data_IF_857000957877
#
_entry.id   IF_857000957877
#
_cell.length_a   1.000
_cell.length_b   1.000
_cell.length_c   1.000
_cell.angle_alpha   90.00
_cell.angle_beta   90.00
_cell.angle_gamma   90.00
#
_symmetry.space_group_name_H-M   'P 1'
#
loop_
_entity.id
_entity.type
_entity.pdbx_description
1 polymer ?
#
# COMPACT_ATOMS: atom_id res chain seq x y z
N UNK A 1 13.66 24.15 5.68
CA UNK A 1 12.95 22.91 5.78
C UNK A 1 14.01 22.03 5.25
N UNK A 2 14.64 21.52 5.90
CA UNK A 2 15.48 20.26 5.29
C UNK A 2 14.28 19.17 4.53
N UNK A 3 14.61 19.50 3.44
CA UNK A 3 14.24 18.44 2.09
C UNK A 3 14.67 16.57 3.03
N UNK A 4 13.71 16.05 3.98
CA UNK A 4 13.49 14.83 3.73
C UNK A 4 13.86 14.14 2.54
N UNK A 5 14.61 13.82 2.49
CA UNK A 5 15.18 12.67 0.83
C UNK A 5 14.86 11.38 1.70
N UNK A 6 13.32 11.28 1.20
CA UNK A 6 13.47 9.71 1.22
C UNK A 6 14.33 9.21 0.32
N UNK A 7 14.62 8.17 0.96
CA UNK A 7 15.77 6.80 0.19
C UNK A 7 14.60 6.34 -0.56
N UNK A 8 14.89 6.44 -2.38
CA UNK A 8 13.62 5.95 -2.77
C UNK A 8 13.47 4.30 -2.94
N UNK A 9 12.59 3.62 -3.13
CA UNK A 9 12.69 2.23 -2.76
C UNK A 9 12.71 1.49 -4.38
N UNK A 10 13.70 0.87 -4.61
CA UNK A 10 14.04 0.53 -5.57
C UNK A 10 13.27 -1.26 -6.13
N UNK A 11 12.92 -1.55 -6.96
CA UNK A 11 12.89 -3.33 -7.45
C UNK A 11 14.01 -3.55 -8.15
N UNK A 12 14.44 -4.13 -8.12
CA UNK A 12 15.43 -4.94 -8.41
C UNK A 12 14.90 -5.91 -9.88
N UNK A 13 15.10 -6.02 -11.33
CA UNK A 13 14.32 -7.12 -12.11
C UNK A 13 15.66 -8.38 -12.20
N UNK A 14 15.33 -9.24 -12.73
CA UNK A 14 16.31 -10.55 -13.28
C UNK A 14 17.45 -10.22 -14.30
N UNK A 15 16.95 -8.72 -14.67
CA UNK A 15 18.67 -8.32 -15.64
C UNK A 15 19.67 -7.54 -14.48
N UNK A 16 19.16 -7.50 -13.22
CA UNK A 16 19.84 -6.69 -12.32
C UNK A 16 19.60 -5.06 -12.50
N UNK A 17 18.39 -4.35 -13.90
CA UNK A 17 18.16 -3.09 -13.63
C UNK A 17 17.23 -3.04 -12.62
N UNK A 18 17.67 -1.18 -11.91
CA UNK A 18 16.89 -0.89 -10.68
C UNK A 18 15.75 -0.29 -11.52
N UNK A 19 14.60 -0.62 -10.87
CA UNK A 19 13.09 0.13 -11.61
C UNK A 19 13.12 1.04 -9.97
N UNK A 20 12.26 2.25 -9.75
CA UNK A 20 11.72 2.92 -8.38
C UNK A 20 10.27 2.23 -8.17
N UNK A 21 9.70 2.63 -7.41
CA UNK A 21 8.63 1.92 -6.97
C UNK A 21 8.48 3.36 -5.77
N UNK A 22 6.99 4.02 -6.58
CA UNK A 22 6.99 5.11 -5.82
C UNK A 22 6.11 4.83 -4.71
N UNK A 23 6.29 6.26 -3.37
CA UNK A 23 5.34 5.48 -2.26
C UNK A 23 3.40 6.05 -3.02
N UNK A 24 2.36 5.69 -2.24
CA UNK A 24 1.30 6.00 -2.81
C UNK A 24 1.07 7.28 -1.77
N UNK A 25 0.91 8.46 -2.76
CA UNK A 25 0.25 9.54 -2.47
C UNK A 25 -1.10 9.83 -1.64
N UNK A 26 -1.52 10.70 -0.71
CA UNK A 26 -2.80 10.83 -0.26
C UNK A 26 -3.84 10.70 -1.41
N UNK A 27 -3.74 11.33 -2.17
CA UNK A 27 -4.92 11.43 -3.31
C UNK A 27 -5.19 9.94 -4.07
N UNK A 28 -4.17 9.19 -4.01
CA UNK A 28 -4.07 7.71 -4.79
C UNK A 28 -4.76 6.56 -3.83
N UNK A 29 -4.70 7.12 -2.58
CA UNK A 29 -5.16 5.94 -1.60
C UNK A 29 -6.76 5.67 -1.45
N UNK A 30 -7.64 6.17 -1.79
CA UNK A 30 -8.84 6.18 -2.11
C UNK A 30 -8.83 5.02 -3.75
N UNK A 31 -8.06 5.45 -4.34
CA UNK A 31 -8.17 4.45 -5.88
C UNK A 31 -7.43 3.68 -5.45
N UNK A 32 -6.40 3.42 -5.14
CA UNK A 32 -5.77 2.15 -4.56
C UNK A 32 -6.28 1.28 -3.87
N UNK A 33 -7.24 1.94 -2.77
CA UNK A 33 -7.60 0.84 -1.43
C UNK A 33 -9.06 0.31 -2.37
N UNK A 34 -9.40 0.95 -3.37
CA UNK A 34 -10.76 0.34 -4.41
C UNK A 34 -10.14 -1.04 -4.90
N UNK A 35 -8.77 -0.86 -6.15
CA UNK A 35 -8.39 -1.77 -6.59
C UNK A 35 -7.52 -2.69 -6.08
N UNK A 36 -7.03 -2.75 -5.13
CA UNK A 36 -6.68 -3.62 -4.08
C UNK A 36 -7.96 -4.73 -3.53
N UNK A 37 -9.27 -4.02 -3.45
CA UNK A 37 -10.25 -4.63 -2.98
C UNK A 37 -11.31 -5.64 -4.26
N UNK A 38 -10.49 -5.42 -5.62
CA UNK A 38 -11.04 -5.80 -6.60
C UNK A 38 -9.94 -6.96 -6.66
N UNK A 39 -9.03 -7.36 -6.43
CA UNK A 39 -7.65 -8.49 -6.44
C UNK A 39 -8.50 -9.65 -5.52
N UNK A 40 -8.58 -10.50 -5.63
CA UNK A 40 -8.69 -11.72 -5.01
C UNK A 40 -8.08 -11.95 -4.07
N UNK A 41 -8.92 -12.51 -3.12
CA UNK A 41 -7.93 -12.47 -1.37
C UNK A 41 -6.98 -14.05 -1.61
N UNK A 42 -6.93 -14.21 -2.93
CA UNK A 42 -5.50 -15.28 -2.86
C UNK A 42 -4.75 -15.14 -3.83
N UNK A 43 -4.43 -13.81 -3.57
CA UNK A 43 -3.48 -13.31 -4.65
C UNK A 43 -2.37 -13.56 -5.57
N UNK A 44 -1.54 -14.51 -4.13
CA UNK A 44 -0.63 -15.38 -4.51
C UNK A 44 -0.57 -16.66 -5.23
N UNK A 45 -2.07 -17.11 -5.09
CA UNK A 45 -2.73 -18.07 -5.55
C UNK A 45 -2.50 -18.61 -7.44
N UNK A 46 -3.71 -17.16 -7.65
CA UNK A 46 -4.08 -16.89 -9.16
C UNK A 46 -3.64 -15.90 -9.73
N UNK A 47 -2.84 -15.11 -9.32
CA UNK A 47 -2.01 -13.50 -9.73
C UNK A 47 -3.22 -12.96 -10.53
N UNK A 48 -4.28 -12.93 -10.43
CA UNK A 48 -5.50 -12.35 -10.58
C UNK A 48 -5.55 -11.87 -11.83
N UNK A 49 -4.86 -13.22 -12.68
CA UNK A 49 -5.51 -13.63 -14.15
C UNK A 49 -6.60 -13.75 -14.64
N UNK A 50 -6.92 -12.90 -15.68
CA UNK A 50 -8.90 -13.21 -16.73
C UNK A 50 -8.70 -14.21 -16.09
N UNK A 51 -10.19 -14.74 -15.51
CA UNK A 51 -10.88 -15.63 -15.21
C UNK A 51 -12.18 -15.97 -16.24
N UNK A 52 -12.61 -17.10 -16.41
CA UNK A 52 -13.78 -18.06 -17.29
C UNK A 52 -14.83 -17.19 -16.55
N UNK A 53 -15.97 -16.11 -17.03
CA UNK A 53 -17.26 -16.02 -16.57
C UNK A 53 -18.45 -17.14 -16.52
N UNK A 54 -19.17 -17.44 -15.44
CA UNK A 54 -19.96 -18.05 -15.60
C UNK A 54 -21.23 -17.41 -15.40
N UNK A 55 -22.73 -17.73 -15.56
CA UNK A 55 -24.06 -17.77 -15.45
C UNK A 55 -24.35 -17.99 -13.78
N UNK A 56 -24.76 -16.52 -13.45
CA UNK A 56 -24.87 -16.62 -11.96
C UNK A 56 -26.26 -16.77 -11.81
N UNK A 57 -27.41 -16.80 -13.01
CA UNK A 57 -28.66 -16.66 -12.71
C UNK A 57 -29.37 -17.35 -13.79
N UNK A 58 -30.62 -17.48 -13.91
CA UNK A 58 -31.39 -18.12 -14.67
C UNK A 58 -31.36 -19.83 -14.94
N UNK A 59 -31.80 -20.47 -16.30
CA UNK A 59 -31.82 -21.56 -16.79
C UNK A 59 -30.24 -22.33 -16.82
N UNK A 60 -28.99 -21.18 -17.02
CA UNK A 60 -27.55 -21.99 -17.73
C UNK A 60 -26.91 -21.22 -16.14
N UNK A 61 -27.80 -21.09 -14.93
CA UNK A 61 -26.73 -20.76 -13.83
C UNK A 61 -25.65 -22.10 -13.79
N UNK A 62 -24.54 -21.32 -13.77
CA UNK A 62 -23.37 -22.57 -13.18
C UNK A 62 -22.36 -22.74 -14.97
N UNK A 63 -23.23 -22.62 -15.53
CA UNK A 63 -22.69 -22.64 -17.10
C UNK A 63 -21.86 -21.73 -17.55
N UNK A 64 -20.94 -22.17 -18.17
CA UNK A 64 -19.67 -21.32 -18.99
C UNK A 64 -20.42 -20.03 -19.87
N UNK A 65 -20.37 -19.44 -19.51
CA UNK A 65 -20.38 -17.96 -20.04
C UNK A 65 -19.37 -18.07 -21.85
N UNK A 66 -20.01 -18.20 -22.69
CA UNK A 66 -19.29 -18.34 -24.32
C UNK A 66 -19.88 -17.34 -25.08
N UNK A 67 -18.91 -16.78 -25.95
CA UNK A 67 -19.40 -15.07 -27.16
C UNK A 67 -20.13 -16.43 -28.10
N UNK A 68 -20.92 -15.79 -28.40
CA UNK A 68 -21.81 -16.65 -29.75
C UNK A 68 -21.48 -16.88 -30.81
N UNK A 69 -20.15 -15.62 -31.62
CA UNK A 69 -19.75 -15.53 -32.59
C UNK A 69 -18.49 -16.58 -32.38
N UNK A 70 -17.85 -16.43 -31.67
CA UNK A 70 -16.60 -16.96 -31.23
C UNK A 70 -16.15 -18.57 -31.35
N UNK A 71 -17.36 -18.84 -29.88
CA UNK A 71 -18.07 -19.77 -29.20
C UNK A 71 -16.67 -20.07 -28.18
N UNK A 72 -15.71 -18.68 -27.92
CA UNK A 72 -14.69 -18.75 -27.01
C UNK A 72 -15.27 -18.45 -25.30
N UNK A 73 -14.68 -18.56 -24.21
CA UNK A 73 -15.10 -18.10 -23.12
C UNK A 73 -15.23 -17.07 -22.85
N UNK A 74 -15.97 -16.09 -22.03
CA UNK A 74 -15.94 -15.16 -21.63
C UNK A 74 -14.80 -14.34 -20.22
N UNK A 75 -14.19 -13.93 -20.51
CA UNK A 75 -13.26 -13.80 -19.51
C UNK A 75 -13.44 -12.20 -18.80
N UNK A 76 -13.25 -12.70 -17.62
CA UNK A 76 -13.50 -11.43 -16.28
C UNK A 76 -12.15 -11.24 -16.54
N UNK A 77 -11.94 -9.45 -17.02
CA UNK A 77 -10.50 -8.89 -16.58
C UNK A 77 -10.80 -8.26 -15.57
N UNK A 78 -11.78 -8.18 -14.90
CA UNK A 78 -11.76 -6.83 -13.88
C UNK A 78 -10.58 -7.07 -12.62
N UNK A 79 -10.07 -7.92 -12.07
CA UNK A 79 -8.63 -8.37 -11.27
C UNK A 79 -7.67 -7.92 -11.95
N UNK A 80 -7.47 -8.14 -13.09
CA UNK A 80 -6.67 -8.44 -14.26
C UNK A 80 -5.85 -6.54 -14.67
N UNK A 81 -7.24 -6.08 -14.18
CA UNK A 81 -6.77 -4.65 -14.94
C UNK A 81 -7.04 -3.45 -13.62
N UNK A 82 -7.16 -4.40 -12.31
CA UNK A 82 -7.19 -3.90 -11.19
C UNK A 82 -5.77 -4.12 -10.82
N UNK A 83 -5.21 -4.87 -11.12
CA UNK A 83 -3.28 -5.11 -10.59
C UNK A 83 -2.84 -4.29 -11.64
N UNK A 84 -2.93 -4.24 -13.50
CA UNK A 84 -2.10 -3.68 -14.22
C UNK A 84 -2.47 -1.66 -14.05
N UNK A 85 -3.43 -1.81 -13.33
CA UNK A 85 -3.90 -0.29 -12.60
C UNK A 85 -2.88 0.43 -11.84
N UNK A 86 -2.94 -0.71 -10.74
CA UNK A 86 -1.73 -0.91 -9.12
C UNK A 86 -0.57 -0.27 -9.98
N UNK A 87 0.22 -1.42 -10.67
CA UNK A 87 1.69 -1.29 -11.33
C UNK A 87 1.81 -0.01 -11.72
N UNK A 88 0.78 0.69 -12.39
CA UNK A 88 1.40 1.55 -13.19
C UNK A 88 1.44 2.65 -11.93
N UNK A 89 0.21 2.62 -10.93
CA UNK A 89 0.77 3.23 -9.92
C UNK A 89 1.71 3.92 -8.93
N UNK A 90 1.94 2.63 -9.07
CA UNK A 90 3.43 2.13 -8.39
C UNK A 90 4.86 2.43 -8.90
N UNK A 91 5.07 2.30 -9.71
CA UNK A 91 5.63 2.29 -11.13
C UNK A 91 6.07 3.90 -11.96
N UNK A 92 4.93 4.65 -11.87
CA UNK A 92 4.55 5.91 -12.75
C UNK A 92 4.98 5.51 -14.17
N UNK A 93 4.90 4.00 -14.81
CA UNK A 93 4.94 3.93 -16.19
C UNK A 93 3.70 3.44 -16.53
N UNK A 94 3.64 3.44 -17.94
CA UNK A 94 2.40 2.83 -18.76
C UNK A 94 2.64 1.80 -18.91
N UNK A 95 1.95 0.97 -20.00
CA UNK A 95 1.97 -0.51 -19.56
C UNK A 95 2.77 -1.13 -20.42
N UNK A 96 2.97 -0.35 -21.70
CA UNK A 96 4.10 -0.77 -22.84
C UNK A 96 5.20 -0.55 -22.04
N UNK A 97 5.39 0.55 -21.09
CA UNK A 97 7.13 0.53 -20.35
C UNK A 97 7.47 -0.60 -19.38
N UNK A 98 6.00 -0.78 -18.87
CA UNK A 98 6.45 -1.38 -17.80
C UNK A 98 6.27 -3.05 -17.91
N UNK A 99 5.83 -3.57 -19.08
CA UNK A 99 5.59 -5.39 -19.48
C UNK A 99 6.79 -5.60 -20.06
N UNK A 100 7.78 -4.70 -19.96
CA UNK A 100 9.36 -4.66 -20.66
C UNK A 100 9.98 -5.83 -19.18
N UNK A 101 9.32 -5.22 -17.78
CA UNK A 101 10.50 -6.09 -16.85
C UNK A 101 8.89 -6.63 -16.26
N UNK A 102 7.91 -6.04 -15.42
CA UNK A 102 7.50 -6.86 -14.88
C UNK A 102 6.51 -7.69 -15.78
N UNK A 103 6.39 -9.04 -14.82
CA UNK A 103 5.93 -10.48 -15.13
C UNK A 103 5.08 -10.96 -14.13
N UNK A 104 4.98 -12.03 -14.06
CA UNK A 104 4.16 -12.95 -13.08
C UNK A 104 4.98 -13.74 -12.22
N UNK A 105 6.16 -13.53 -12.21
CA UNK A 105 7.34 -13.80 -11.06
C UNK A 105 7.45 -12.70 -9.94
N UNK A 106 7.35 -11.46 -10.65
CA UNK A 106 7.74 -10.34 -9.80
C UNK A 106 6.50 -9.30 -9.28
N UNK A 107 5.42 -9.48 -10.00
CA UNK A 107 4.51 -8.69 -9.86
C UNK A 107 3.80 -8.32 -8.53
N UNK A 108 3.36 -9.25 -7.74
CA UNK A 108 2.96 -9.81 -6.80
C UNK A 108 4.05 -8.68 -5.82
N UNK A 109 5.21 -8.97 -5.77
CA UNK A 109 6.85 -8.48 -4.89
C UNK A 109 6.61 -6.68 -5.17
N UNK A 110 6.69 -6.04 -6.36
CA UNK A 110 6.20 -4.56 -6.68
C UNK A 110 4.04 -4.33 -6.02
N UNK A 111 3.60 -5.34 -6.00
CA UNK A 111 2.76 -4.87 -5.53
C UNK A 111 2.76 -4.71 -3.79
N UNK A 112 3.29 -5.52 -3.04
CA UNK A 112 3.50 -5.91 -1.63
C UNK A 112 4.39 -4.31 -1.01
N UNK A 113 5.65 -3.93 -2.16
CA UNK A 113 6.54 -3.04 -1.97
C UNK A 113 5.89 -1.86 -2.16
N UNK A 114 4.85 -1.93 -2.98
CA UNK A 114 4.11 -0.32 -3.03
C UNK A 114 2.98 -0.44 -1.84
N UNK A 115 2.61 -1.43 -1.56
CA UNK A 115 1.67 -1.47 -0.32
C UNK A 115 2.52 -1.24 1.11
N UNK A 116 3.34 -1.63 1.18
CA UNK A 116 4.05 -1.92 2.01
C UNK A 116 4.98 -0.70 2.54
N UNK A 117 5.22 0.20 1.43
CA UNK A 117 6.05 1.84 1.58
C UNK A 117 4.98 2.52 2.48
N UNK A 118 3.48 2.66 1.96
CA UNK A 118 2.61 3.30 2.29
C UNK A 118 2.54 2.87 3.87
N UNK A 119 2.44 1.44 4.12
CA UNK A 119 2.24 0.95 5.70
C UNK A 119 2.92 1.27 6.72
N UNK A 120 4.54 1.69 6.09
CA UNK A 120 5.74 1.60 6.94
C UNK A 120 5.45 3.31 7.25
N UNK A 121 5.58 4.30 6.34
CA UNK A 121 5.13 5.28 6.89
C UNK A 121 3.69 5.74 7.40
N UNK A 122 2.79 4.91 7.45
CA UNK A 122 1.54 5.30 8.23
C UNK A 122 1.88 5.11 9.85
N UNK A 123 2.30 3.89 10.25
CA UNK A 123 3.28 3.47 11.03
C UNK A 123 4.33 4.17 11.66
N UNK A 124 5.35 5.17 10.99
CA UNK A 124 6.12 5.69 11.59
C UNK A 124 5.49 6.90 12.20
N UNK A 125 4.71 7.49 11.33
CA UNK A 125 3.87 8.99 11.18
C UNK A 125 3.43 8.70 12.73
N UNK A 126 2.22 7.51 12.98
CA UNK A 126 1.83 7.15 13.90
C UNK A 126 2.71 7.24 15.70
N UNK A 127 3.87 6.38 15.09
CA UNK A 127 4.75 5.72 15.99
C UNK A 127 5.46 7.50 16.80
N UNK A 128 5.61 8.49 15.95
CA UNK A 128 6.22 9.77 15.78
C UNK A 128 5.66 10.51 16.73
N UNK A 129 3.98 10.60 16.16
CA UNK A 129 2.95 11.05 16.73
C UNK A 129 2.96 10.72 18.54
N UNK A 130 3.27 9.44 18.88
CA UNK A 130 2.89 9.21 20.04
C UNK A 130 4.13 9.40 21.34
N UNK A 131 5.73 9.71 20.33
CA UNK A 131 6.64 9.92 20.79
C UNK A 131 6.56 11.13 21.82
N UNK A 132 6.23 11.97 20.51
CA UNK A 132 5.98 13.53 20.97
C UNK A 132 4.93 13.90 22.34
N UNK A 133 3.53 13.06 21.74
CA UNK A 133 2.49 13.41 23.36
C UNK A 133 3.35 12.63 24.43
N UNK A 134 3.73 11.81 24.31
CA UNK A 134 4.27 11.06 25.96
C UNK A 134 5.28 11.67 26.35
N UNK A 135 6.65 12.60 25.36
CA UNK A 135 7.19 13.41 25.59
C UNK A 135 6.65 14.85 26.71
N UNK A 136 5.41 15.52 25.91
CA UNK A 136 4.82 16.28 26.42
C UNK A 136 4.19 15.80 27.66
N UNK A 137 3.59 15.01 28.11
CA UNK A 137 2.74 14.64 29.03
C UNK A 137 4.01 14.00 30.37
N UNK A 138 5.29 13.93 29.96
CA UNK A 138 6.65 14.26 30.78
C UNK A 138 7.03 15.12 31.43
N UNK A 139 6.91 16.36 30.44
CA UNK A 139 7.61 17.80 30.63
C UNK A 139 6.41 18.27 31.52
N UNK A 140 5.01 18.05 31.22
CA UNK A 140 4.09 18.48 32.39
C UNK A 140 3.95 17.75 33.54
N UNK A 141 4.37 16.53 33.81
CA UNK A 141 4.51 16.35 35.31
C UNK A 141 5.77 16.68 35.54
N UNK A 142 6.55 17.25 35.16
CA UNK A 142 7.73 17.82 35.73
C UNK A 142 8.13 19.08 36.29
N UNK A 143 6.78 20.17 34.95
CA UNK A 143 6.56 21.08 35.87
C UNK A 143 5.21 21.19 37.20
N UNK A 144 4.36 20.26 37.02
CA UNK A 144 3.97 20.06 38.22
C UNK A 144 4.62 19.49 39.07
N UNK A 145 5.61 18.57 39.45
CA UNK A 145 6.36 18.33 40.63
C UNK A 145 7.46 19.57 41.23
N UNK A 146 7.89 20.34 40.35
CA UNK A 146 8.74 21.58 40.51
C UNK A 146 7.58 22.36 40.93
N UNK A 147 6.43 23.10 40.86
CA UNK A 147 5.32 23.65 41.60
C UNK A 147 4.79 22.89 43.35
N UNK A 148 4.83 21.85 42.98
CA UNK A 148 4.59 21.45 44.07
C UNK A 148 5.58 21.06 45.53
N UNK A 149 6.59 21.43 45.09
CA UNK A 149 7.81 21.46 46.14
C UNK A 149 8.84 22.75 46.49
N UNK A 150 8.20 23.74 45.79
CA UNK A 150 8.81 25.55 46.30
C UNK A 150 9.01 25.67 47.78
N UNK A 151 8.29 24.84 48.41
CA UNK A 151 7.98 24.85 50.53
C UNK A 151 9.22 24.51 50.68
N UNK A 152 10.12 23.16 50.33
CA UNK A 152 10.97 22.36 50.85
C UNK A 152 11.99 22.44 50.37
N UNK A 153 12.84 24.03 49.83
CA UNK A 153 13.84 24.47 49.36
C UNK A 153 14.25 25.74 50.15
N UNK A 154 13.35 25.91 51.40
CA UNK A 154 13.27 27.07 51.95
C UNK A 154 13.98 26.55 53.05
N UNK A 155 15.65 27.19 53.00
CA UNK A 155 16.56 27.17 54.33
C UNK A 155 15.95 27.94 55.53
N UNK A 156 15.38 26.84 56.49
CA UNK A 156 15.19 27.12 58.14
C UNK A 156 16.08 28.54 58.85
N UNK A 157 16.20 29.18 58.00
CA UNK A 157 16.82 30.40 58.69
C UNK A 157 16.75 30.66 60.10
N UNK A 158 17.38 30.49 61.34
CA UNK A 158 17.71 30.72 62.87
C UNK A 158 18.54 31.94 62.72
#
# INVERSE_FOLDING_TARGET
>A
MADIVENPTYFIDTNGEEHQIFPMVINDIPVASRLFSKLNSDMYAGLNLPSPMYHDRGKHKGELKVDKKTKEPILDYTAYNAMMQLVSMATHEEEQEFNSWVNMSNIIEILDLYRGISEVKKKIANQTQMEISTALSQLALKTQVKQENPSEDIPLVN
#
